data_IF_194284463312
#
_entry.id   IF_194284463312
#
_cell.length_a   1.000
_cell.length_b   1.000
_cell.length_c   1.000
_cell.angle_alpha   90.00
_cell.angle_beta   90.00
_cell.angle_gamma   90.00
#
_symmetry.space_group_name_H-M   'P 1'
#
loop_
_entity.id
_entity.type
_entity.pdbx_description
1 polymer ?
#
# COMPACT_ATOMS: atom_id res chain seq x y z
N UNK A 1 5.83 -52.16 40.80
CA UNK A 1 6.97 -51.90 39.49
C UNK A 1 5.90 -52.11 37.78
N UNK A 2 5.21 -51.37 37.60
CA UNK A 2 4.78 -51.29 36.37
C UNK A 2 5.33 -50.31 35.08
N UNK A 3 5.74 -50.62 34.30
CA UNK A 3 6.40 -49.96 33.08
C UNK A 3 5.57 -49.27 32.46
N UNK A 4 5.62 -48.02 31.87
CA UNK A 4 5.25 -47.10 31.07
C UNK A 4 5.74 -47.56 29.62
N UNK A 5 5.29 -47.83 28.24
CA UNK A 5 5.87 -47.46 27.25
C UNK A 5 5.66 -45.84 26.42
N UNK A 6 6.82 -45.21 26.44
CA UNK A 6 6.72 -44.32 25.81
C UNK A 6 6.27 -43.74 24.25
N UNK A 7 5.68 -43.41 23.45
CA UNK A 7 5.26 -43.27 22.10
C UNK A 7 6.46 -42.58 21.03
N UNK A 8 7.36 -42.56 20.51
CA UNK A 8 8.00 -42.14 19.77
C UNK A 8 6.98 -41.90 18.82
N UNK A 9 6.40 -40.44 18.35
CA UNK A 9 5.81 -39.63 17.39
C UNK A 9 7.03 -39.52 16.32
N UNK A 10 6.67 -40.43 15.22
CA UNK A 10 7.21 -40.10 14.12
C UNK A 10 7.21 -38.73 13.60
N UNK A 11 7.46 -37.02 13.38
CA UNK A 11 7.00 -36.47 12.91
C UNK A 11 7.29 -36.59 11.69
N UNK A 12 5.82 -36.91 10.70
CA UNK A 12 6.01 -36.85 9.00
C UNK A 12 6.12 -36.11 8.57
N UNK A 13 7.18 -35.19 7.83
CA UNK A 13 7.35 -33.95 7.51
C UNK A 13 6.64 -33.63 5.47
N UNK A 14 5.66 -32.71 6.02
CA UNK A 14 5.13 -32.65 4.94
C UNK A 14 5.32 -32.54 3.51
N UNK A 15 4.79 -33.34 2.32
CA UNK A 15 4.98 -33.64 1.18
C UNK A 15 4.95 -31.57 0.35
N UNK A 16 5.81 -32.01 -0.61
CA UNK A 16 6.14 -30.41 -1.90
C UNK A 16 4.84 -30.00 -1.54
N UNK A 17 3.63 -30.17 -2.33
CA UNK A 17 2.18 -29.70 -2.52
C UNK A 17 1.77 -29.19 -1.27
N UNK A 18 2.33 -29.48 -0.13
CA UNK A 18 1.33 -29.17 1.30
C UNK A 18 1.88 -27.81 1.71
N UNK A 19 2.97 -27.68 1.16
CA UNK A 19 4.18 -26.29 1.26
C UNK A 19 3.34 -25.59 0.63
N UNK A 20 3.18 -25.91 -0.51
CA UNK A 20 2.80 -24.83 -1.73
C UNK A 20 1.36 -24.26 -1.21
N UNK A 21 0.47 -25.17 -0.45
CA UNK A 21 -0.75 -24.57 0.00
C UNK A 21 -1.06 -23.58 0.86
N UNK A 22 0.39 -23.64 2.20
CA UNK A 22 0.54 -23.23 3.46
C UNK A 22 0.90 -21.72 2.78
N UNK A 23 1.72 -21.69 1.86
CA UNK A 23 2.14 -19.90 1.43
C UNK A 23 1.02 -19.61 0.90
N UNK A 24 0.15 -20.91 -0.21
CA UNK A 24 -1.34 -19.29 -0.69
C UNK A 24 -2.15 -18.95 0.58
N UNK A 25 -1.66 -19.36 1.73
CA UNK A 25 -2.70 -18.53 2.66
C UNK A 25 -1.91 -17.58 3.59
N UNK A 26 -0.73 -17.25 3.26
CA UNK A 26 -0.03 -15.96 3.82
C UNK A 26 0.45 -14.97 2.94
N UNK A 27 0.27 -15.03 1.78
CA UNK A 27 0.61 -13.89 0.56
C UNK A 27 -0.01 -12.35 0.51
N UNK A 28 -1.62 -12.63 1.00
CA UNK A 28 -1.98 -11.49 1.43
C UNK A 28 -1.52 -10.26 2.23
N UNK A 29 -0.34 -10.17 2.88
CA UNK A 29 -0.19 -9.42 3.64
C UNK A 29 1.13 -8.67 2.87
N UNK A 30 1.92 -9.45 1.65
CA UNK A 30 2.49 -8.65 1.19
C UNK A 30 2.18 -7.49 -0.26
N UNK A 31 1.06 -8.30 -0.67
CA UNK A 31 0.36 -7.25 -1.98
C UNK A 31 -0.28 -6.30 -1.58
N UNK A 32 -0.13 -5.18 -2.82
CA UNK A 32 -0.56 -4.02 -2.46
C UNK A 32 -2.05 -4.08 -2.54
N UNK A 33 -2.96 -3.85 -1.48
CA UNK A 33 -4.26 -3.80 -1.21
C UNK A 33 -4.82 -2.76 -2.00
N UNK A 34 -6.14 -3.60 -2.62
CA UNK A 34 -6.71 -2.79 -3.41
C UNK A 34 -7.55 -1.52 -2.95
N UNK A 35 -7.77 -0.73 -3.27
CA UNK A 35 -8.59 0.27 -3.24
C UNK A 35 -10.26 0.49 -3.16
N UNK A 36 -10.92 -0.24 -2.54
CA UNK A 36 -12.21 -0.50 -2.73
C UNK A 36 -13.34 0.35 -2.92
N UNK A 37 -13.72 1.44 -2.61
CA UNK A 37 -13.92 2.77 -2.99
C UNK A 37 -13.22 4.17 -2.48
N UNK A 38 -13.79 5.10 -3.36
CA UNK A 38 -12.91 6.76 -3.27
C UNK A 38 -14.79 7.53 -3.19
N UNK A 39 -15.23 8.38 -2.66
CA UNK A 39 -15.56 9.48 -3.00
C UNK A 39 -15.34 10.73 -2.20
N UNK A 40 -16.35 11.72 -1.87
CA UNK A 40 -15.13 12.89 -1.16
C UNK A 40 -15.26 12.58 0.46
N UNK A 41 -14.26 12.96 0.42
CA UNK A 41 -13.42 13.01 1.84
C UNK A 41 -14.13 11.40 2.52
N UNK A 42 -13.51 10.65 1.84
CA UNK A 42 -14.18 9.34 2.28
C UNK A 42 -13.54 7.82 1.46
N UNK A 43 -12.26 7.29 2.27
CA UNK A 43 -11.56 6.26 0.86
C UNK A 43 -11.69 4.96 2.00
N UNK A 44 -11.81 3.84 1.56
CA UNK A 44 -11.72 2.42 2.03
C UNK A 44 -10.77 1.39 1.39
N UNK A 45 -9.66 1.29 2.12
CA UNK A 45 -8.98 -0.06 1.48
C UNK A 45 -8.92 -1.64 2.00
N UNK A 46 -9.08 -2.71 1.36
CA UNK A 46 -9.23 -4.14 1.54
C UNK A 46 -8.20 -4.26 2.62
N UNK A 47 -8.99 -4.91 3.52
CA UNK A 47 -8.16 -5.69 4.90
C UNK A 47 -8.03 -4.48 5.85
N UNK A 48 -8.57 -2.94 5.32
CA UNK A 48 -8.85 -2.10 7.02
C UNK A 48 -10.00 -2.06 7.38
N UNK A 49 -10.24 -2.37 8.50
CA UNK A 49 -11.40 -1.74 9.13
C UNK A 49 -12.16 -0.68 9.38
N UNK A 50 -11.69 -0.04 9.12
CA UNK A 50 -11.67 1.33 9.32
C UNK A 50 -11.38 2.47 7.95
N UNK A 51 -12.19 3.38 7.69
CA UNK A 51 -12.42 4.28 6.07
C UNK A 51 -11.39 5.45 6.90
N UNK A 52 -10.75 6.11 5.68
CA UNK A 52 -9.78 7.30 5.68
C UNK A 52 -10.66 8.32 5.16
N UNK A 53 -10.34 9.43 5.88
CA UNK A 53 -10.26 10.92 4.50
C UNK A 53 -9.09 10.74 3.35
N UNK A 54 -7.67 10.66 4.23
CA UNK A 54 -6.82 10.42 2.98
C UNK A 54 -6.02 9.50 3.73
N UNK A 55 -5.48 8.72 2.84
CA UNK A 55 -4.64 7.35 2.90
C UNK A 55 -3.52 7.73 1.95
N UNK A 56 -2.41 6.29 2.71
CA UNK A 56 -1.05 6.38 2.32
C UNK A 56 -1.57 4.32 2.35
N UNK A 57 -1.33 3.71 0.87
CA UNK A 57 -1.39 2.38 0.86
C UNK A 57 -0.02 1.74 0.08
N UNK A 58 0.47 0.72 0.22
CA UNK A 58 1.64 0.13 0.38
C UNK A 58 1.62 -1.62 0.25
N UNK A 59 2.19 -2.21 -0.44
CA UNK A 59 2.06 -3.74 -0.42
C UNK A 59 2.65 -4.17 0.75
N UNK A 60 1.25 -4.80 1.49
CA UNK A 60 0.71 -5.38 3.00
C UNK A 60 0.39 -4.27 3.68
N UNK A 61 -0.46 -3.08 3.11
CA UNK A 61 -1.23 -2.30 4.21
C UNK A 61 -1.65 -1.13 4.04
N UNK A 62 -2.10 -0.04 4.78
CA UNK A 62 -2.41 1.09 4.64
C UNK A 62 -2.59 2.18 5.66
N UNK A 63 -2.24 3.27 6.17
CA UNK A 63 -3.09 3.96 6.78
C UNK A 63 -3.32 5.42 6.22
N UNK A 64 -3.87 6.09 7.31
CA UNK A 64 -4.05 7.24 7.57
C UNK A 64 -2.79 8.49 6.76
N UNK A 65 -3.43 9.11 5.66
CA UNK A 65 -2.85 10.19 5.63
C UNK A 65 -3.23 11.82 6.15
N UNK A 66 -2.69 11.72 7.43
CA UNK A 66 -2.42 13.40 8.09
C UNK A 66 -1.11 14.12 7.50
N UNK A 67 -1.68 15.89 6.77
CA UNK A 67 -1.04 16.10 6.26
C UNK A 67 -0.14 16.64 7.41
N UNK A 68 -0.31 17.00 8.85
CA UNK A 68 0.22 17.53 10.21
C UNK A 68 1.46 17.04 10.59
N UNK A 69 2.07 15.77 9.92
CA UNK A 69 2.95 14.79 10.13
C UNK A 69 4.08 15.60 9.31
N UNK A 70 4.03 16.14 8.50
CA UNK A 70 4.59 16.61 6.97
C UNK A 70 4.68 18.14 6.89
N UNK A 71 3.89 18.84 6.87
CA UNK A 71 3.89 20.14 6.73
C UNK A 71 2.93 19.74 5.28
N UNK A 72 2.48 19.40 4.58
CA UNK A 72 1.42 19.65 3.50
C UNK A 72 -0.03 20.58 3.38
N UNK A 73 0.16 21.22 2.48
CA UNK A 73 -0.72 21.63 2.60
C UNK A 73 -1.19 22.03 0.41
N UNK A 74 -1.92 22.43 0.23
CA UNK A 74 -2.66 22.80 -1.17
C UNK A 74 -1.17 23.24 -1.99
N UNK A 75 -0.59 24.34 -1.20
CA UNK A 75 0.87 24.73 -1.05
C UNK A 75 1.63 24.61 -0.23
N UNK A 76 2.69 23.68 0.02
CA UNK A 76 3.78 23.65 -1.28
C UNK A 76 3.34 22.54 -1.90
N UNK A 77 2.41 21.96 -1.55
CA UNK A 77 1.98 20.61 -2.16
C UNK A 77 2.60 19.33 -1.26
N UNK A 78 2.55 18.05 -1.98
CA UNK A 78 3.01 16.99 -1.37
C UNK A 78 4.13 16.99 -1.16
N UNK A 79 4.81 16.83 0.32
CA UNK A 79 5.93 16.70 0.96
C UNK A 79 7.30 15.09 0.10
N UNK A 80 8.34 15.48 0.04
CA UNK A 80 8.71 13.51 0.11
C UNK A 80 8.39 13.04 1.20
N UNK A 81 8.66 13.95 2.58
CA UNK A 81 8.38 12.76 3.42
C UNK A 81 7.22 12.18 3.85
N UNK A 82 5.82 12.43 2.97
CA UNK A 82 4.62 11.91 2.76
C UNK A 82 4.83 10.75 1.89
N UNK A 83 5.85 10.72 1.29
CA UNK A 83 6.33 9.44 0.53
C UNK A 83 7.08 8.36 1.51
N UNK A 84 8.09 9.10 2.46
CA UNK A 84 9.50 7.89 2.67
C UNK A 84 9.06 6.72 3.43
N UNK A 85 7.91 7.02 4.13
CA UNK A 85 7.19 5.45 4.37
C UNK A 85 6.71 4.63 3.51
N UNK A 86 6.44 4.71 2.11
CA UNK A 86 5.64 4.20 1.29
C UNK A 86 7.18 3.32 0.58
N UNK A 87 8.29 4.64 -0.01
CA UNK A 87 9.34 4.08 -0.67
C UNK A 87 10.04 3.17 0.05
N UNK A 88 10.30 3.34 1.24
CA UNK A 88 10.25 2.26 2.16
C UNK A 88 10.32 0.61 2.51
N UNK A 89 8.95 0.46 2.03
CA UNK A 89 8.03 -0.74 1.44
C UNK A 89 8.59 -1.75 0.26
N UNK A 90 9.49 -0.60 -0.94
CA UNK A 90 10.27 -1.11 -1.86
C UNK A 90 9.23 -1.41 -2.88
N UNK A 91 8.59 -0.08 -3.16
CA UNK A 91 7.55 0.07 -4.41
C UNK A 91 8.02 0.01 -5.63
N UNK A 92 7.82 -0.76 -6.56
CA UNK A 92 8.35 -0.41 -8.01
C UNK A 92 7.86 1.15 -8.33
N UNK A 93 6.17 1.22 -8.36
CA UNK A 93 5.69 2.28 -8.92
C UNK A 93 4.95 2.99 -7.56
N UNK A 94 4.63 4.50 -7.73
CA UNK A 94 4.01 5.22 -6.62
C UNK A 94 2.98 5.95 -7.57
N UNK A 95 1.99 6.16 -7.05
CA UNK A 95 1.05 6.80 -7.56
C UNK A 95 0.76 7.71 -6.62
N UNK A 96 0.35 9.20 -7.16
CA UNK A 96 -0.17 10.18 -6.16
C UNK A 96 -1.53 10.37 -6.55
N UNK A 97 -2.76 10.37 -5.52
CA UNK A 97 -4.04 10.97 -6.05
C UNK A 97 -4.08 12.63 -5.51
N UNK A 98 -3.84 13.53 -6.57
CA UNK A 98 -3.81 15.13 -5.82
C UNK A 98 -4.99 15.55 -6.12
N UNK A 99 -6.07 14.90 -5.38
CA UNK A 99 -7.20 15.27 -5.24
C UNK A 99 -8.07 15.32 -6.00
N UNK A 100 -9.67 15.72 -6.34
CA UNK A 100 -10.92 15.31 -6.94
C UNK A 100 -10.68 16.50 -8.22
N UNK A 101 -10.19 17.57 -7.51
CA UNK A 101 -10.01 18.87 -8.53
C UNK A 101 -8.69 19.11 -8.92
N UNK A 102 -7.25 18.20 -8.44
CA UNK A 102 -6.09 18.18 -8.62
C UNK A 102 -5.66 19.56 -8.16
N UNK A 103 -6.04 20.64 -6.82
CA UNK A 103 -5.16 21.13 -5.93
C UNK A 103 -4.52 21.36 -5.16
N UNK A 104 -4.50 20.30 -4.85
CA UNK A 104 -3.16 19.69 -4.20
C UNK A 104 -2.35 19.58 -5.46
N UNK A 105 -0.62 20.42 -4.95
CA UNK A 105 0.01 20.43 -5.57
C UNK A 105 1.30 19.19 -5.51
N UNK A 106 2.03 19.02 -6.43
CA UNK A 106 3.21 17.95 -6.24
C UNK A 106 3.94 18.85 -7.08
N UNK A 107 5.10 19.17 -6.10
CA UNK A 107 6.23 19.85 -6.86
C UNK A 107 7.17 18.74 -7.52
N UNK A 108 7.86 19.79 -8.44
CA UNK A 108 9.18 18.30 -9.19
C UNK A 108 10.31 17.91 -8.46
N UNK A 109 10.61 18.76 -7.20
CA UNK A 109 11.68 18.28 -5.86
C UNK A 109 10.65 16.80 -5.37
N UNK A 110 9.67 16.63 -4.90
CA UNK A 110 9.08 15.59 -5.09
C UNK A 110 9.20 14.57 -5.66
N UNK A 111 8.49 14.77 -7.16
CA UNK A 111 8.45 13.75 -7.95
C UNK A 111 10.08 12.90 -8.43
N UNK A 112 11.03 14.12 -8.52
CA UNK A 112 12.63 13.32 -8.62
C UNK A 112 13.26 13.06 -7.24
N UNK A 113 12.60 13.25 -6.41
CA UNK A 113 12.78 12.88 -5.25
C UNK A 113 12.73 11.20 -5.05
N UNK A 114 11.30 10.47 -5.65
CA UNK A 114 10.87 9.34 -5.68
C UNK A 114 11.41 8.73 -6.99
N UNK A 115 12.10 9.50 -8.27
CA UNK A 115 12.79 8.70 -9.39
C UNK A 115 14.18 8.56 -8.77
N UNK A 116 14.80 9.22 -8.56
CA UNK A 116 15.88 8.82 -7.74
C UNK A 116 16.35 8.08 -6.91
N UNK A 117 14.72 7.02 -6.12
CA UNK A 117 14.78 6.11 -5.53
C UNK A 117 15.37 4.94 -6.56
N UNK A 118 15.02 5.04 -7.98
CA UNK A 118 14.73 4.02 -8.77
C UNK A 118 13.37 3.77 -8.84
N UNK A 119 12.32 4.69 -8.13
CA UNK A 119 10.67 4.45 -8.61
C UNK A 119 10.08 5.09 -9.54
N UNK A 120 9.19 4.61 -10.05
CA UNK A 120 7.94 4.91 -11.59
C UNK A 120 6.86 6.23 -10.38
N UNK A 121 7.37 6.96 -11.17
CA UNK A 121 5.95 8.00 -10.46
C UNK A 121 4.91 8.53 -11.58
N UNK A 122 3.37 8.07 -10.91
CA UNK A 122 2.38 8.68 -11.44
C UNK A 122 1.45 9.99 -10.84
N UNK A 123 0.97 10.79 -11.48
CA UNK A 123 0.44 11.62 -10.84
C UNK A 123 -0.84 12.05 -11.42
N UNK A 124 -1.44 12.04 -10.45
CA UNK A 124 -3.15 11.60 -11.47
C UNK A 124 -4.32 12.43 -10.33
N UNK A 125 -5.28 13.13 -10.85
CA UNK A 125 -6.54 13.05 -10.53
C UNK A 125 -7.39 11.60 -9.47
N UNK A 126 -7.48 12.20 -8.16
CA UNK A 126 -7.35 10.64 -7.54
C UNK A 126 -8.39 9.67 -7.48
N UNK A 127 -9.56 9.43 -8.87
CA UNK A 127 -10.03 8.95 -8.86
C UNK A 127 -9.75 8.13 -10.33
N UNK A 128 -8.96 8.69 -11.08
CA UNK A 128 -8.15 7.96 -12.45
C UNK A 128 -7.17 7.29 -11.29
N UNK A 129 -6.39 8.47 -10.12
CA UNK A 129 -5.21 7.44 -9.59
C UNK A 129 -5.36 5.97 -9.01
N UNK A 130 -6.48 6.34 -8.21
CA UNK A 130 -7.25 5.10 -7.98
C UNK A 130 -7.57 3.70 -8.49
N UNK A 131 -8.12 3.84 -9.71
CA UNK A 131 -7.94 3.14 -10.58
C UNK A 131 -6.80 2.84 -11.81
N UNK A 132 -5.67 3.51 -11.82
CA UNK A 132 -4.98 2.86 -12.32
C UNK A 132 -3.95 2.46 -10.86
N UNK A 133 -3.75 2.62 -9.77
CA UNK A 133 -3.40 1.80 -8.71
C UNK A 133 -3.74 0.48 -8.50
N UNK A 134 -5.47 0.49 -9.04
CA UNK A 134 -5.78 -1.29 -8.49
C UNK A 134 -5.79 -2.12 -9.75
N UNK A 135 -5.60 -1.21 -11.06
CA UNK A 135 -4.92 -2.15 -12.34
C UNK A 135 -3.13 -2.53 -11.89
N UNK A 136 -2.73 -1.97 -11.61
CA UNK A 136 -1.52 -2.28 -11.20
C UNK A 136 -1.31 -3.02 -10.08
N UNK A 137 -1.84 -2.90 -8.72
CA UNK A 137 -2.15 -3.95 -7.76
C UNK A 137 -2.94 -5.39 -8.71
N UNK A 138 -3.84 -5.02 -9.34
CA UNK A 138 -4.33 -6.36 -9.43
C UNK A 138 -3.44 -7.38 -10.72
N UNK A 139 -2.46 -6.51 -11.42
CA UNK A 139 -1.76 -7.29 -11.58
C UNK A 139 -0.24 -7.74 -11.15
N UNK A 140 -0.34 -7.84 -9.69
CA UNK A 140 0.96 -8.30 -8.80
C UNK A 140 1.67 -7.07 -8.73
N UNK A 141 1.72 -6.23 -8.96
CA UNK A 141 2.90 -4.91 -9.07
C UNK A 141 2.86 -4.54 -7.48
N UNK A 142 4.00 -4.25 -7.15
CA UNK A 142 4.41 -3.27 -6.18
C UNK A 142 4.53 -1.68 -5.94
N UNK A 143 3.06 -1.73 -6.11
CA UNK A 143 2.71 -0.05 -6.21
C UNK A 143 2.05 0.05 -4.49
N UNK A 144 2.51 1.49 -4.23
CA UNK A 144 2.04 2.36 -3.39
C UNK A 144 1.80 3.28 -3.76
N UNK A 145 0.88 4.62 -3.12
CA UNK A 145 0.64 5.64 -3.40
C UNK A 145 -0.09 6.48 -1.74
N UNK A 146 -0.11 7.31 -2.07
CA UNK A 146 -1.00 8.65 -1.25
C UNK A 146 -2.35 9.49 -2.38
N UNK A 147 -3.22 9.28 -1.36
CA UNK A 147 -4.21 9.82 -2.14
C UNK A 147 -4.96 11.07 -0.98
N UNK A 148 -5.34 12.39 -1.56
CA UNK A 148 -5.94 13.18 -1.23
C UNK A 148 -7.72 12.77 -1.81
N UNK A 149 -8.99 12.70 -0.83
CA UNK A 149 -10.05 12.43 -0.85
C UNK A 149 -10.95 13.70 -1.78
N UNK A 150 -10.16 14.88 -1.38
CA UNK A 150 -11.07 16.19 -1.62
C UNK A 150 -10.09 17.15 -2.56
N UNK A 151 -10.46 18.62 -2.51
CA UNK A 151 -9.98 19.35 -3.67
C UNK A 151 -8.19 19.33 -4.02
#
# INVERSE_FOLDING_TARGET
>A
METMPSPSGRVLSPTVHEFESIQKGNNTFMSSPEIQSVSWGHMKVKGCSSSYKDCKVWPGGSREWDWRETGTDHYPGVQPADLEEILRKGVQTLVIGRGMSEALQVPPSTVEHVKKQGVEVKVLQTEKAVKEYNNLAGQGAKVGGVFHSTC
#
